data_IF_224956104178
#
_entry.id   IF_224956104178
#
_cell.length_a   1.000
_cell.length_b   1.000
_cell.length_c   1.000
_cell.angle_alpha   90.00
_cell.angle_beta   90.00
_cell.angle_gamma   90.00
#
_symmetry.space_group_name_H-M   'P 1'
#
loop_
_entity.id
_entity.type
_entity.pdbx_description
1 polymer ?
#
# COMPACT_ATOMS: atom_id res chain seq x y z
N UNK A 1 3.39 23.69 -17.00
CA UNK A 1 3.76 22.05 -16.49
C UNK A 1 2.60 21.97 -17.88
N UNK A 2 3.20 20.67 -18.10
CA UNK A 2 2.26 20.00 -19.19
C UNK A 2 1.03 19.11 -18.32
N UNK A 3 0.14 18.62 -18.89
CA UNK A 3 -1.19 17.84 -18.55
C UNK A 3 -0.28 16.74 -17.47
N UNK A 4 0.76 15.91 -17.95
CA UNK A 4 1.37 14.55 -17.67
C UNK A 4 2.11 14.86 -16.29
N UNK A 5 2.82 15.77 -16.25
CA UNK A 5 2.93 16.79 -14.92
C UNK A 5 2.22 16.98 -13.87
N UNK A 6 1.18 17.99 -14.18
CA UNK A 6 0.22 17.89 -13.55
C UNK A 6 -0.42 16.88 -12.42
N UNK A 7 -0.53 15.91 -13.44
CA UNK A 7 -1.52 14.68 -13.18
C UNK A 7 -0.46 13.66 -12.28
N UNK A 8 0.52 13.86 -12.38
CA UNK A 8 2.31 13.39 -11.41
C UNK A 8 2.50 14.03 -10.10
N UNK A 9 1.95 15.38 -10.18
CA UNK A 9 1.98 16.15 -8.98
C UNK A 9 0.56 15.74 -8.13
N UNK A 10 -0.66 15.53 -8.77
CA UNK A 10 -1.65 14.78 -8.17
C UNK A 10 -1.58 13.30 -7.58
N UNK A 11 -0.90 12.31 -8.38
CA UNK A 11 -0.49 11.06 -7.84
C UNK A 11 0.50 11.50 -6.54
N UNK A 12 1.55 12.22 -6.64
CA UNK A 12 2.46 11.93 -5.94
C UNK A 12 2.06 13.02 -4.28
N UNK A 13 1.14 13.37 -4.64
CA UNK A 13 -0.02 14.81 -3.19
C UNK A 13 -0.78 13.67 -2.38
N UNK A 14 -1.66 12.38 -3.79
CA UNK A 14 -2.18 11.36 -3.04
C UNK A 14 -1.53 10.15 -2.13
N UNK A 15 -0.48 10.30 -3.11
CA UNK A 15 0.54 9.21 -2.26
C UNK A 15 0.71 9.62 -0.84
N UNK A 16 1.29 10.49 -0.77
CA UNK A 16 1.53 11.10 0.70
C UNK A 16 0.36 11.46 1.63
N UNK A 17 -0.86 11.73 1.16
CA UNK A 17 -2.10 10.83 1.48
C UNK A 17 -2.15 9.90 1.97
N UNK A 18 -2.47 8.97 1.38
CA UNK A 18 -2.23 7.56 1.16
C UNK A 18 -0.84 7.08 2.46
N UNK A 19 0.33 7.33 2.27
CA UNK A 19 1.05 6.99 3.26
C UNK A 19 0.84 7.56 4.72
N UNK A 20 0.34 8.54 4.44
CA UNK A 20 0.07 8.95 6.22
C UNK A 20 -1.40 8.12 6.81
N UNK A 21 -2.33 8.28 6.00
CA UNK A 21 -3.48 7.08 6.29
C UNK A 21 -2.66 5.88 7.16
N UNK A 22 -1.98 5.66 6.20
CA UNK A 22 -1.72 3.73 6.54
C UNK A 22 -0.56 4.28 7.88
N UNK A 23 0.50 4.88 7.70
CA UNK A 23 1.13 5.53 8.83
C UNK A 23 0.70 5.15 10.27
N UNK A 24 -0.94 5.98 9.90
CA UNK A 24 -2.03 6.09 10.82
C UNK A 24 -2.62 4.91 11.55
N UNK A 25 -2.77 4.41 10.72
CA UNK A 25 -3.31 2.91 10.80
C UNK A 25 -2.89 1.95 11.31
N UNK A 26 -1.31 2.09 10.99
CA UNK A 26 -0.25 1.09 11.88
C UNK A 26 -0.91 -0.37 11.72
N UNK A 27 -1.54 -0.70 10.87
CA UNK A 27 -2.01 -2.62 10.69
C UNK A 27 -0.84 -3.41 10.59
N UNK A 28 -0.56 -2.99 9.25
CA UNK A 28 0.39 -3.87 8.57
C UNK A 28 1.62 -4.42 9.28
N UNK A 29 1.75 -3.06 9.84
CA UNK A 29 3.48 -3.16 10.53
C UNK A 29 3.23 -3.81 11.85
N UNK A 30 2.05 -3.78 12.83
CA UNK A 30 1.79 -4.17 13.73
C UNK A 30 1.60 -5.34 13.52
N UNK A 31 0.69 -6.03 13.24
CA UNK A 31 0.19 -7.16 13.10
C UNK A 31 0.59 -7.94 11.86
N UNK A 32 1.28 -7.67 10.82
CA UNK A 32 1.79 -8.49 9.89
C UNK A 32 3.68 -8.15 10.19
N UNK A 33 4.13 -7.29 9.49
CA UNK A 33 5.45 -6.63 9.15
C UNK A 33 6.11 -7.55 10.97
N UNK A 34 5.77 -6.91 11.78
CA UNK A 34 6.79 -7.36 12.80
C UNK A 34 6.95 -8.80 13.66
N UNK A 35 5.79 -9.62 12.90
CA UNK A 35 5.37 -11.14 13.06
C UNK A 35 6.51 -12.25 12.74
N UNK A 36 6.34 -11.22 11.16
CA UNK A 36 7.00 -12.32 10.06
C UNK A 36 8.41 -12.26 10.13
N UNK A 37 8.96 -10.39 10.21
CA UNK A 37 10.32 -10.47 10.92
C UNK A 37 10.96 -11.01 11.84
N UNK A 38 10.60 -11.20 12.92
CA UNK A 38 10.59 -11.83 14.06
C UNK A 38 10.63 -13.41 13.43
N UNK A 39 10.01 -14.12 13.14
CA UNK A 39 9.99 -15.79 12.52
C UNK A 39 11.16 -15.61 11.77
N UNK A 40 11.61 -15.16 10.35
CA UNK A 40 12.71 -14.64 9.45
C UNK A 40 13.82 -13.82 10.20
N UNK A 41 14.17 -14.32 11.52
CA UNK A 41 15.15 -13.85 12.29
C UNK A 41 15.82 -12.13 11.84
N UNK A 42 14.92 -11.56 11.97
CA UNK A 42 14.94 -10.20 11.88
C UNK A 42 15.55 -9.61 10.09
N UNK A 43 15.44 -10.68 9.40
CA UNK A 43 15.33 -10.35 7.84
C UNK A 43 13.89 -9.28 7.46
N UNK A 44 14.39 -8.51 6.40
CA UNK A 44 12.90 -7.88 5.58
C UNK A 44 12.29 -8.92 4.84
N UNK A 45 11.18 -8.73 4.87
CA UNK A 45 10.18 -9.50 4.47
C UNK A 45 8.89 -8.83 3.87
N UNK A 46 8.20 -9.30 2.49
CA UNK A 46 7.44 -8.99 1.55
C UNK A 46 6.20 -9.77 2.37
N UNK A 47 5.36 -9.62 3.97
CA UNK A 47 4.36 -10.21 4.07
C UNK A 47 3.44 -10.56 3.38
N UNK A 48 2.06 -9.46 3.20
CA UNK A 48 0.94 -9.75 2.42
C UNK A 48 1.57 -9.48 0.41
N UNK A 49 2.57 -8.45 0.50
CA UNK A 49 2.90 -7.92 -0.64
C UNK A 49 3.30 -9.66 -1.54
N UNK A 50 3.78 -10.33 -1.17
CA UNK A 50 4.34 -11.57 -1.91
C UNK A 50 3.07 -12.15 -2.73
N UNK A 51 1.53 -12.11 -2.66
CA UNK A 51 0.81 -12.48 -3.64
C UNK A 51 0.25 -11.35 -4.69
N UNK A 52 1.39 -11.42 -5.65
CA UNK A 52 1.26 -10.71 -6.87
C UNK A 52 0.93 -9.27 -7.34
N UNK A 53 1.36 -8.42 -5.69
CA UNK A 53 1.35 -7.40 -6.04
C UNK A 53 2.40 -6.67 -6.20
N UNK A 54 3.34 -6.93 -6.54
CA UNK A 54 4.70 -6.53 -7.21
C UNK A 54 5.22 -6.49 -8.29
N UNK A 55 4.11 -7.29 -9.02
CA UNK A 55 4.24 -7.00 -10.39
C UNK A 55 3.91 -5.50 -11.02
N UNK A 56 5.18 -4.84 -11.35
CA UNK A 56 4.62 -2.99 -12.03
C UNK A 56 3.17 -3.37 -12.99
N UNK A 57 2.23 -3.26 -12.45
CA UNK A 57 1.08 -3.38 -13.38
C UNK A 57 0.73 -1.17 -13.79
N UNK A 58 2.03 -1.07 -13.96
CA UNK A 58 2.37 0.16 -14.40
C UNK A 58 1.46 0.18 -16.01
N UNK A 59 0.44 0.89 -16.06
CA UNK A 59 0.07 0.81 -17.72
C UNK A 59 0.54 1.39 -18.63
N UNK A 60 0.35 1.07 -20.05
CA UNK A 60 1.25 1.19 -20.86
C UNK A 60 0.40 2.97 -21.80
N UNK A 61 0.85 3.47 -20.85
CA UNK A 61 0.46 4.79 -21.14
C UNK A 61 1.44 5.80 -20.46
N UNK A 62 1.53 6.64 -21.25
CA UNK A 62 2.34 8.02 -21.12
C UNK A 62 3.11 8.59 -19.58
N UNK A 63 1.88 8.45 -18.89
CA UNK A 63 1.57 9.34 -17.19
C UNK A 63 2.59 7.95 -16.65
N UNK A 64 2.19 6.90 -17.11
CA UNK A 64 3.05 6.03 -16.20
C UNK A 64 4.65 5.88 -16.35
N UNK A 65 5.06 5.74 -18.01
CA UNK A 65 6.43 6.15 -18.51
C UNK A 65 7.07 7.09 -17.51
N UNK A 66 6.50 8.43 -17.16
CA UNK A 66 7.05 9.52 -16.87
C UNK A 66 6.89 9.13 -15.35
N UNK A 67 5.79 8.96 -14.75
CA UNK A 67 6.43 8.06 -13.32
C UNK A 67 7.54 7.24 -12.62
N UNK A 68 7.73 6.36 -14.03
CA UNK A 68 8.68 5.41 -14.25
C UNK A 68 10.12 5.71 -14.07
N UNK A 69 10.52 7.21 -15.15
CA UNK A 69 11.31 7.88 -15.05
C UNK A 69 11.62 8.92 -13.76
N UNK A 70 10.71 9.52 -13.45
CA UNK A 70 10.95 9.81 -11.93
C UNK A 70 11.53 8.97 -10.60
N UNK A 71 10.76 7.86 -10.75
CA UNK A 71 11.56 6.55 -10.00
C UNK A 71 12.98 6.20 -10.14
N UNK A 72 13.12 6.12 -11.40
CA UNK A 72 14.82 5.30 -11.91
C UNK A 72 15.27 6.66 -11.26
N UNK A 73 15.39 8.18 -11.96
CA UNK A 73 15.81 9.14 -11.58
C UNK A 73 16.17 9.03 -9.68
N UNK A 74 15.32 9.03 -8.77
CA UNK A 74 15.58 8.57 -7.77
C UNK A 74 16.14 8.02 -7.30
N UNK A 75 15.38 6.53 -7.71
CA UNK A 75 16.07 5.09 -7.13
C UNK A 75 16.70 4.17 -7.81
N UNK A 76 17.43 4.69 -9.07
CA UNK A 76 18.02 4.07 -10.27
C UNK A 76 17.21 3.17 -10.87
N UNK A 77 17.78 2.60 -11.91
CA UNK A 77 16.77 1.31 -13.07
C UNK A 77 16.60 0.13 -11.59
N UNK A 78 15.57 -0.61 -12.30
CA UNK A 78 15.02 -1.88 -11.40
C UNK A 78 16.29 -3.10 -12.14
N UNK A 79 16.86 -2.85 -13.27
CA UNK A 79 17.35 -4.22 -14.25
C UNK A 79 19.27 -3.89 -13.44
N UNK A 80 19.75 -2.63 -12.79
CA UNK A 80 21.23 -2.63 -12.52
C UNK A 80 20.31 -3.24 -10.53
N UNK A 81 19.38 -3.27 -9.76
CA UNK A 81 19.27 -3.66 -8.62
C UNK A 81 19.23 -5.77 -8.60
N UNK A 82 20.12 -6.53 -9.67
CA UNK A 82 19.94 -7.23 -9.40
C UNK A 82 20.42 -8.06 -7.83
N UNK A 83 19.35 -8.40 -6.58
CA UNK A 83 19.86 -8.91 -5.53
C UNK A 83 20.20 -10.20 -5.61
N UNK A 84 21.56 -10.37 -4.98
CA UNK A 84 21.96 -12.06 -4.75
C UNK A 84 20.86 -13.30 -4.27
N UNK A 85 20.53 -12.62 -3.44
CA UNK A 85 19.35 -13.88 -2.37
C UNK A 85 18.42 -12.74 -2.34
N UNK A 86 17.30 -12.32 -3.14
CA UNK A 86 15.81 -11.73 -3.13
C UNK A 86 14.94 -12.44 -2.41
N UNK A 87 14.36 -11.91 -1.51
CA UNK A 87 13.34 -11.46 -0.14
C UNK A 87 12.16 -11.69 -1.21
N UNK A 88 11.79 -10.93 -2.00
CA UNK A 88 10.95 -10.76 -3.31
C UNK A 88 10.75 -10.62 -4.28
N UNK A 89 10.05 -10.72 -5.26
CA UNK A 89 10.48 -10.26 -6.30
C UNK A 89 10.29 -9.23 -7.38
N UNK A 90 10.00 -8.39 -6.52
CA UNK A 90 10.04 -6.90 -6.91
C UNK A 90 11.58 -6.25 -6.68
N UNK A 91 12.20 -5.81 -7.58
CA UNK A 91 13.10 -5.35 -7.87
C UNK A 91 14.00 -4.23 -7.05
N UNK A 92 12.95 -3.08 -6.78
CA UNK A 92 13.37 -2.36 -5.26
C UNK A 92 13.60 -2.92 -4.00
N UNK A 93 13.00 -4.22 -3.84
CA UNK A 93 13.60 -4.57 -2.49
C UNK A 93 14.46 -5.33 -2.02
N UNK A 94 15.82 -4.70 -1.49
CA UNK A 94 16.73 -4.38 -0.90
C UNK A 94 16.70 -5.66 0.11
N UNK A 95 17.38 -6.97 0.11
CA UNK A 95 17.05 -8.19 1.03
C UNK A 95 17.80 -7.77 2.41
N UNK A 96 18.31 -6.75 2.93
CA UNK A 96 18.67 -6.27 3.87
C UNK A 96 17.69 -4.92 4.20
N UNK A 97 17.24 -4.14 3.75
CA UNK A 97 16.61 -2.84 3.78
C UNK A 97 14.95 -2.77 3.88
N UNK A 98 14.19 -3.79 2.64
CA UNK A 98 13.31 -4.19 2.60
C UNK A 98 12.86 -3.34 0.75
N UNK A 99 11.81 -2.93 0.79
CA UNK A 99 11.32 -1.82 0.02
C UNK A 99 12.35 -0.23 0.12
N UNK A 100 12.82 -0.09 -1.15
CA UNK A 100 13.89 1.31 -0.89
C UNK A 100 12.70 2.37 -1.41
N UNK A 101 11.37 1.80 -2.39
CA UNK A 101 11.12 3.53 -2.57
C UNK A 101 10.24 4.25 -1.29
N UNK A 102 10.69 5.11 -0.91
CA UNK A 102 9.86 5.95 -0.18
C UNK A 102 8.80 6.29 -0.56
N UNK A 103 8.97 6.96 -2.08
CA UNK A 103 7.89 7.69 -3.23
C UNK A 103 7.75 6.91 -4.22
N UNK A 104 7.47 7.60 -5.23
CA UNK A 104 6.86 7.23 -6.81
C UNK A 104 6.50 5.71 -6.57
N UNK A 105 5.82 5.39 -5.74
CA UNK A 105 5.79 3.65 -5.78
C UNK A 105 4.44 4.00 -6.85
N UNK A 106 3.84 2.67 -7.38
CA UNK A 106 3.07 1.76 -8.03
C UNK A 106 1.81 2.08 -7.58
N UNK A 107 0.55 2.14 -8.19
CA UNK A 107 -0.82 2.54 -7.72
C UNK A 107 -1.05 1.44 -7.01
N UNK A 108 -1.21 0.02 -7.40
CA UNK A 108 -1.48 -1.05 -6.66
C UNK A 108 -0.57 -0.94 -5.55
N UNK A 109 0.94 -0.83 -5.47
CA UNK A 109 1.51 -0.74 -4.53
C UNK A 109 1.07 0.17 -2.92
N UNK A 110 0.55 1.00 -3.56
CA UNK A 110 0.21 2.40 -2.46
C UNK A 110 -1.17 1.74 -1.94
N UNK A 111 -2.01 0.93 -3.06
CA UNK A 111 -3.53 0.80 -2.55
C UNK A 111 -3.72 -0.25 -1.61
N UNK A 112 -2.60 -1.34 -2.08
CA UNK A 112 -3.22 -2.40 -1.24
C UNK A 112 -3.17 -2.71 0.15
N UNK A 113 -4.18 -3.43 0.55
CA UNK A 113 -4.66 -3.69 2.23
C UNK A 113 -5.43 -5.07 2.36
N UNK A 114 -4.79 -5.77 2.56
CA UNK A 114 -5.14 -7.21 2.96
C UNK A 114 -6.66 -7.29 3.33
N UNK A 115 -7.02 -9.00 3.17
CA UNK A 115 -8.64 -8.45 3.62
C UNK A 115 -9.01 -8.56 5.21
N UNK A 116 -8.21 -8.69 5.73
CA UNK A 116 -7.77 -8.99 7.68
C UNK A 116 -7.67 -7.27 7.88
N UNK A 117 -6.91 -6.35 7.39
CA UNK A 117 -7.14 -4.91 7.59
C UNK A 117 -8.01 -4.17 6.96
N UNK A 118 -8.99 -4.44 6.03
CA UNK A 118 -9.60 -4.16 5.67
C UNK A 118 -10.97 -4.45 6.59
N UNK A 119 -11.26 -5.67 7.00
CA UNK A 119 -11.87 -6.11 8.30
C UNK A 119 -11.80 -5.07 9.76
N UNK A 120 -10.39 -4.58 9.97
CA UNK A 120 -10.63 -4.16 11.06
C UNK A 120 -10.55 -2.41 10.27
N UNK A 121 -10.49 -1.97 9.41
CA UNK A 121 -11.22 -0.55 8.93
C UNK A 121 -12.59 -0.67 9.12
N UNK A 122 -13.23 -1.69 8.90
CA UNK A 122 -14.94 -1.92 9.23
C UNK A 122 -14.96 -1.80 10.48
N UNK A 123 -14.90 -2.91 11.25
CA UNK A 123 -15.14 -3.33 12.55
C UNK A 123 -14.96 -2.24 13.67
N UNK A 124 -13.36 -2.33 13.30
CA UNK A 124 -12.75 -1.51 14.57
C UNK A 124 -13.12 0.32 14.70
N UNK A 125 -12.55 0.81 12.96
CA UNK A 125 -12.94 2.02 12.59
C UNK A 125 -14.12 2.95 12.05
N UNK A 126 -15.11 1.58 11.91
CA UNK A 126 -16.29 1.66 11.12
C UNK A 126 -16.09 2.45 9.48
N UNK A 127 -15.11 2.24 8.86
CA UNK A 127 -14.63 2.69 7.50
C UNK A 127 -15.24 1.28 6.79
N UNK A 128 -15.96 1.88 6.15
CA UNK A 128 -16.71 0.62 4.94
C UNK A 128 -16.13 0.91 3.56
N UNK A 129 -16.07 2.48 3.16
CA UNK A 129 -15.79 3.03 2.04
C UNK A 129 -14.24 2.21 1.52
N UNK A 130 -13.25 2.13 2.05
CA UNK A 130 -12.29 1.73 1.57
C UNK A 130 -11.97 0.16 0.79
N UNK A 131 -11.91 0.49 -0.15
CA UNK A 131 -11.57 -0.81 -1.28
C UNK A 131 -10.40 -0.90 -2.11
N UNK A 132 -9.43 -1.36 -1.48
CA UNK A 132 -7.89 -1.64 -2.29
C UNK A 132 -8.12 -1.47 -3.76
N UNK A 133 -8.88 -2.18 -4.47
CA UNK A 133 -8.98 -2.13 -6.13
C UNK A 133 -9.94 -0.83 -6.58
N UNK A 134 -10.88 0.25 -5.90
CA UNK A 134 -11.43 1.41 -6.07
C UNK A 134 -10.25 2.31 -6.03
N UNK A 135 -9.10 2.33 -5.10
CA UNK A 135 -8.22 2.88 -5.18
C UNK A 135 -7.01 2.87 -5.55
N UNK A 136 -6.94 1.79 -6.05
CA UNK A 136 -5.79 1.19 -7.11
C UNK A 136 -6.67 2.19 -8.60
N UNK A 137 -7.76 2.19 -9.06
CA UNK A 137 -8.24 2.35 -10.20
C UNK A 137 -8.46 4.11 -10.13
N UNK A 138 -8.81 4.62 -8.91
CA UNK A 138 -8.50 5.82 -8.59
C UNK A 138 -6.91 6.87 -8.50
N UNK A 139 -5.85 5.89 -7.88
CA UNK A 139 -4.46 6.44 -8.20
C UNK A 139 -4.31 6.19 -10.02
N UNK A 140 -4.44 4.86 -10.70
CA UNK A 140 -4.82 5.52 -11.73
C UNK A 140 -5.00 6.33 -13.02
N UNK A 141 -6.50 6.44 -12.41
CA UNK A 141 -6.98 7.42 -13.15
C UNK A 141 -6.38 9.44 -12.72
N UNK A 142 -6.21 8.99 -11.73
CA UNK A 142 -5.48 10.56 -11.59
C UNK A 142 -3.93 11.20 -12.47
N UNK A 143 -3.04 9.79 -12.22
CA UNK A 143 -2.23 9.56 -13.33
C UNK A 143 -1.85 9.78 -14.50
N UNK A 144 -3.34 9.20 -15.05
CA UNK A 144 -4.04 9.17 -16.67
C UNK A 144 -4.49 10.99 -16.82
N UNK A 145 -4.78 10.98 -15.96
CA UNK A 145 -5.96 12.65 -16.41
C UNK A 145 -7.53 12.48 -16.54
N UNK A 146 -7.79 10.71 -16.31
CA UNK A 146 -8.81 10.73 -16.71
C UNK A 146 -10.19 10.70 -14.98
N UNK A 147 -9.91 11.12 -14.11
CA UNK A 147 -10.23 11.41 -13.09
C UNK A 147 -10.70 12.76 -13.06
N UNK A 148 -11.78 13.62 -12.98
CA UNK A 148 -11.95 14.99 -12.78
C UNK A 148 -11.87 15.88 -11.97
N UNK A 149 -11.34 16.90 -12.16
CA UNK A 149 -11.00 18.00 -10.79
C UNK A 149 -11.68 17.67 -9.55
N UNK A 150 -13.54 17.59 -9.71
CA UNK A 150 -14.45 17.34 -8.73
C UNK A 150 -14.09 15.72 -8.11
N UNK A 151 -14.10 14.90 -8.72
CA UNK A 151 -13.40 13.45 -8.04
C UNK A 151 -12.61 13.66 -7.52
N UNK A 152 -11.21 13.88 -8.09
CA UNK A 152 -10.29 14.57 -7.07
C UNK A 152 -10.22 14.43 -5.99
N UNK A 153 -11.01 15.91 -5.93
CA UNK A 153 -11.07 16.63 -4.41
C UNK A 153 -11.87 15.91 -3.52
N UNK A 154 -13.31 14.99 -4.32
CA UNK A 154 -13.89 13.95 -3.32
C UNK A 154 -13.27 12.93 -3.03
N UNK A 155 -12.37 12.00 -3.62
CA UNK A 155 -11.22 11.31 -3.15
C UNK A 155 -10.51 11.79 -2.07
N UNK A 156 -10.08 12.76 -2.45
CA UNK A 156 -9.08 13.44 -1.70
C UNK A 156 -9.62 13.95 0.03
N UNK A 157 -10.71 13.88 -0.31
CA UNK A 157 -11.60 14.83 1.26
C UNK A 157 -11.93 13.27 1.80
N UNK A 158 -12.03 12.39 1.29
CA UNK A 158 -12.75 11.05 1.85
C UNK A 158 -11.10 9.98 2.48
N UNK A 159 -10.23 10.57 2.07
CA UNK A 159 -8.89 9.93 2.44
C UNK A 159 -8.42 11.00 3.54
N UNK A 160 -8.72 11.95 3.12
CA UNK A 160 -8.65 13.26 5.14
C UNK A 160 -9.34 12.36 6.05
N UNK A 161 -10.60 12.32 5.79
CA UNK A 161 -11.75 12.30 6.65
C UNK A 161 -11.48 10.95 7.29
N UNK A 162 -10.82 9.64 6.43
CA UNK A 162 -10.81 8.15 6.88
C UNK A 162 -9.52 8.37 7.55
N UNK A 163 -8.54 9.25 7.59
CA UNK A 163 -7.47 9.37 8.31
C UNK A 163 -7.67 10.00 10.20
N UNK A 164 -8.66 10.92 9.84
CA UNK A 164 -8.61 11.92 11.34
C UNK A 164 -9.57 10.94 11.67
N UNK A 165 -10.85 9.94 11.83
CA UNK A 165 -11.12 8.97 11.56
C UNK A 165 -10.38 8.13 12.66
N UNK A 166 -9.84 7.64 12.02
CA UNK A 166 -8.17 6.52 12.66
C UNK A 166 -7.59 7.07 14.03
N UNK A 167 -7.28 8.54 13.68
CA UNK A 167 -6.56 9.53 14.83
C UNK A 167 -7.42 9.43 15.92
N UNK A 168 -8.70 10.01 15.76
CA UNK A 168 -9.83 9.80 16.85
C UNK A 168 -10.10 8.99 17.53
N UNK A 169 -9.68 7.82 17.14
CA UNK A 169 -10.57 6.48 17.62
C UNK A 169 -9.06 5.79 18.54
N UNK A 170 -7.66 5.96 18.10
CA UNK A 170 -6.12 5.78 18.24
C UNK A 170 -6.99 6.65 19.68
N UNK A 171 -6.59 7.57 19.82
CA UNK A 171 -6.91 8.97 21.10
C UNK A 171 -7.70 8.50 21.82
N UNK A 172 -8.85 8.22 21.64
CA UNK A 172 -9.89 8.04 22.51
C UNK A 172 -9.68 7.17 23.93
N UNK A 173 -10.21 7.58 25.38
CA UNK A 173 -10.20 7.12 25.90
C UNK A 173 -11.27 5.59 26.04
N UNK A 174 -10.66 4.24 25.47
CA UNK A 174 -11.49 3.18 25.50
C UNK A 174 -11.47 2.59 24.29
N UNK A 175 -9.99 2.02 24.03
CA UNK A 175 -9.87 0.31 23.93
C UNK A 175 -8.30 0.28 23.09
N UNK A 176 -6.80 -0.05 24.47
CA UNK A 176 -5.99 -0.87 24.22
C UNK A 176 -6.42 -1.80 23.14
N UNK A 177 -5.87 -2.17 21.83
CA UNK A 177 -6.09 -2.78 21.18
C UNK A 177 -5.81 -4.19 22.24
N UNK A 178 -6.53 -5.00 22.49
CA UNK A 178 -6.11 -6.60 23.31
C UNK A 178 -5.34 -6.94 22.57
N UNK A 179 -3.96 -6.74 23.13
CA UNK A 179 -2.83 -8.30 22.95
C UNK A 179 -3.66 -9.49 23.63
N UNK A 180 -3.88 -10.26 22.43
CA UNK A 180 -4.78 -11.56 22.63
C UNK A 180 -5.91 -12.29 22.35
N UNK A 181 -5.94 -12.11 21.07
CA UNK A 181 -7.01 -13.29 19.61
C UNK A 181 -5.98 -13.68 19.07
N UNK A 182 -4.84 -14.67 19.65
CA UNK A 182 -4.28 -15.87 18.78
C UNK A 182 -4.84 -16.85 19.53
N UNK A 183 -6.25 -17.19 19.27
CA UNK A 183 -6.54 -18.82 19.44
C UNK A 183 -7.75 -18.93 18.90
N UNK A 184 -8.65 -19.89 18.72
CA UNK A 184 -9.75 -19.90 17.79
C UNK A 184 -9.99 -19.44 16.70
N UNK A 185 -9.30 -19.62 15.57
CA UNK A 185 -9.82 -20.10 14.57
C UNK A 185 -8.66 -21.53 13.48
N UNK A 186 -9.58 -22.20 13.56
CA UNK A 186 -9.35 -23.75 13.22
C UNK A 186 -8.97 -23.38 12.25
N UNK A 187 -7.54 -23.93 11.39
CA UNK A 187 -7.28 -24.41 10.16
C UNK A 187 -8.17 -24.91 8.97
N UNK A 188 -9.45 -24.90 8.78
CA UNK A 188 -9.99 -25.89 7.79
C UNK A 188 -9.11 -25.50 6.41
N UNK A 189 -8.30 -26.95 6.28
CA UNK A 189 -7.56 -26.70 4.59
C UNK A 189 -8.30 -26.40 3.95
N UNK A 190 -7.75 -25.66 2.95
CA UNK A 190 -8.84 -25.44 1.40
C UNK A 190 -8.18 -26.68 0.58
N UNK A 191 -9.06 -27.20 0.43
CA UNK A 191 -8.87 -28.37 -0.47
C UNK A 191 -8.44 -28.86 -1.86
N UNK A 192 -8.56 -27.08 -2.41
CA UNK A 192 -8.22 -26.77 -3.89
C UNK A 192 -6.53 -26.06 -4.35
N UNK A 193 -5.83 -26.26 -3.77
CA UNK A 193 -4.62 -26.16 -4.10
C UNK A 193 -3.90 -27.01 -4.10
N UNK A 194 -3.77 -28.12 -4.70
CA UNK A 194 -2.92 -29.54 -6.03
C UNK A 194 -3.42 -29.00 -7.17
N UNK A 195 -2.13 -28.56 -7.80
CA UNK A 195 -2.31 -28.89 -9.49
C UNK A 195 -0.48 -28.32 -9.58
#
# INVERSE_FOLDING_TARGET
MNEIEKNLQRYLETETLLNTFFSVFDYCWSQCILIELRKNGNRPVTACCNNRYYSLYDLEHPAFNRLREEREKMYGKPDVQCWRDPVSPCEYHDPNRGCVLATHKSPICLSFLCREGIDVLRGTYGIYAYDYLGVNYALEWILTGDLSEREYLDFRTAMLDMTERVKRIRKGPGRALTEGQASDAGFRADPYLTA
#
